data_IF_219475463768
#
_entry.id   IF_219475463768
#
_cell.length_a   1.000
_cell.length_b   1.000
_cell.length_c   1.000
_cell.angle_alpha   90.00
_cell.angle_beta   90.00
_cell.angle_gamma   90.00
#
_symmetry.space_group_name_H-M   'P 1'
#
loop_
_entity.id
_entity.type
_entity.pdbx_description
1 polymer ?
#
# COMPACT_ATOMS: atom_id res chain seq x y z
N UNK A 1 -18.02 39.53 -6.74
CA UNK A 1 -16.91 38.84 -6.73
C UNK A 1 -16.48 38.31 -8.01
N UNK A 2 -16.31 38.69 -8.95
CA UNK A 2 -15.76 38.12 -10.18
C UNK A 2 -15.76 36.45 -10.25
N UNK A 3 -16.55 35.97 -11.65
CA UNK A 3 -16.07 34.71 -11.65
C UNK A 3 -15.06 33.92 -12.03
N UNK A 4 -13.87 34.86 -12.47
CA UNK A 4 -12.36 35.16 -13.28
C UNK A 4 -11.82 35.02 -12.07
N UNK A 5 -12.24 35.28 -10.84
CA UNK A 5 -10.99 35.77 -9.73
C UNK A 5 -11.21 34.16 -8.71
N UNK A 6 -12.38 33.46 -9.22
CA UNK A 6 -12.94 32.30 -8.46
C UNK A 6 -11.66 31.17 -8.95
N UNK A 7 -12.00 31.37 -10.38
CA UNK A 7 -10.89 29.97 -11.46
C UNK A 7 -9.69 30.19 -11.11
N UNK A 8 -9.20 31.73 -11.20
CA UNK A 8 -7.91 31.77 -10.99
C UNK A 8 -7.38 31.28 -9.92
N UNK A 9 -7.89 31.52 -8.36
CA UNK A 9 -7.75 30.96 -6.79
C UNK A 9 -8.02 29.11 -7.56
N UNK A 10 -8.83 28.67 -7.73
CA UNK A 10 -8.96 27.19 -7.82
C UNK A 10 -8.23 26.64 -9.07
N UNK A 11 -7.17 27.28 -9.85
CA UNK A 11 -6.30 27.04 -11.09
C UNK A 11 -5.00 27.25 -9.76
N UNK A 12 -4.83 28.24 -9.09
CA UNK A 12 -3.68 28.37 -7.79
C UNK A 12 -3.60 27.29 -7.25
N UNK A 13 -4.66 26.68 -6.52
CA UNK A 13 -4.64 25.84 -5.52
C UNK A 13 -4.57 24.57 -6.21
N UNK A 14 -4.99 24.39 -6.49
CA UNK A 14 -5.14 22.85 -7.30
C UNK A 14 -3.85 22.25 -7.90
N UNK A 15 -3.13 21.26 -7.16
CA UNK A 15 -1.60 20.84 -7.32
C UNK A 15 -1.68 20.57 -8.90
N UNK A 16 -0.91 20.86 -9.96
CA UNK A 16 -0.24 19.94 -10.95
C UNK A 16 -0.46 18.54 -11.09
N UNK A 17 -1.62 17.69 -11.07
CA UNK A 17 -1.31 16.34 -11.15
C UNK A 17 -0.07 15.97 -12.00
N UNK A 18 0.73 15.41 -11.25
CA UNK A 18 1.97 14.74 -12.18
C UNK A 18 1.95 14.01 -13.26
N UNK A 19 2.25 13.95 -14.39
CA UNK A 19 1.31 13.36 -15.77
C UNK A 19 1.80 11.32 -14.71
N UNK A 20 0.50 10.90 -14.83
CA UNK A 20 0.34 9.40 -14.29
C UNK A 20 1.26 8.91 -15.39
N UNK A 21 2.00 7.73 -14.61
CA UNK A 21 3.16 6.80 -15.63
C UNK A 21 1.82 5.79 -15.80
N UNK A 22 1.89 5.66 -17.61
CA UNK A 22 0.43 4.64 -18.03
C UNK A 22 0.41 3.91 -16.99
N UNK A 23 0.58 2.95 -16.90
CA UNK A 23 0.81 1.93 -16.55
C UNK A 23 2.12 0.95 -15.67
N UNK A 24 2.48 1.02 -14.33
CA UNK A 24 3.06 0.30 -13.39
C UNK A 24 3.06 -1.15 -13.01
N UNK A 25 2.85 -2.03 -14.04
CA UNK A 25 2.53 -3.39 -13.81
C UNK A 25 3.42 -3.77 -12.24
N UNK A 26 4.43 -3.47 -11.70
CA UNK A 26 4.73 -3.87 -10.80
C UNK A 26 3.57 -3.32 -9.35
N UNK A 27 3.14 -2.68 -9.33
CA UNK A 27 2.09 -1.87 -8.54
C UNK A 27 0.95 -2.71 -9.00
N UNK A 28 0.31 -2.85 -9.81
CA UNK A 28 -0.97 -3.86 -10.23
C UNK A 28 -0.46 -4.94 -9.85
N UNK A 29 0.47 -5.93 -9.90
CA UNK A 29 0.82 -7.11 -9.32
C UNK A 29 0.73 -7.49 -8.03
N UNK A 30 1.27 -6.20 -7.30
CA UNK A 30 1.32 -6.11 -5.85
C UNK A 30 -0.27 -6.31 -5.56
N UNK A 31 -0.67 -5.15 -6.13
CA UNK A 31 -2.28 -5.06 -5.67
C UNK A 31 -2.85 -6.28 -5.38
N UNK A 32 -2.79 -7.07 -6.50
CA UNK A 32 -3.16 -8.43 -7.05
C UNK A 32 -2.93 -9.35 -6.05
N UNK A 33 -1.96 -9.46 -5.11
CA UNK A 33 -1.11 -10.37 -4.67
C UNK A 33 -1.84 -9.98 -3.18
N UNK A 34 -1.73 -8.85 -2.54
CA UNK A 34 -2.52 -8.23 -1.50
C UNK A 34 -3.92 -8.79 -1.20
N UNK A 35 -4.82 -8.74 -2.08
CA UNK A 35 -6.28 -9.33 -2.87
C UNK A 35 -6.37 -10.48 -2.33
N UNK A 36 -5.30 -11.35 -3.26
CA UNK A 36 -5.28 -12.71 -3.33
C UNK A 36 -5.31 -13.43 -1.88
N UNK A 37 -4.08 -12.72 -1.01
CA UNK A 37 -3.83 -12.95 -0.01
C UNK A 37 -4.91 -12.99 1.20
N UNK A 38 -5.66 -11.52 1.06
CA UNK A 38 -7.02 -11.44 1.99
C UNK A 38 -8.20 -12.17 1.54
N UNK A 39 -8.70 -12.76 0.46
CA UNK A 39 -9.43 -13.31 -0.08
C UNK A 39 -9.36 -14.71 0.20
N UNK A 40 -7.82 -15.44 0.22
CA UNK A 40 -7.71 -17.06 1.02
C UNK A 40 -7.62 -16.54 2.51
N UNK A 41 -7.73 -15.79 3.20
CA UNK A 41 -7.44 -15.42 4.76
C UNK A 41 -9.39 -15.65 5.22
N UNK A 42 -9.93 -14.99 3.88
CA UNK A 42 -11.42 -14.57 4.67
C UNK A 42 -12.32 -16.15 3.99
N UNK A 43 -11.44 -16.91 3.28
CA UNK A 43 -12.27 -18.45 2.68
C UNK A 43 -11.36 -19.52 3.86
N UNK A 44 -10.33 -19.41 4.51
CA UNK A 44 -10.01 -19.55 5.70
C UNK A 44 -10.58 -19.33 6.88
N UNK A 45 -11.39 -18.63 6.80
CA UNK A 45 -12.74 -18.43 8.10
C UNK A 45 -11.38 -17.67 9.47
N UNK A 46 -10.46 -16.64 8.59
CA UNK A 46 -9.46 -15.82 9.80
C UNK A 46 -9.74 -14.66 9.22
N UNK A 47 -11.14 -13.73 9.72
CA UNK A 47 -11.03 -13.02 9.36
C UNK A 47 -10.14 -11.67 10.27
N UNK A 48 -9.73 -12.03 11.29
CA UNK A 48 -8.75 -11.19 12.05
C UNK A 48 -7.23 -10.91 11.01
N UNK A 49 -7.36 -11.37 10.14
CA UNK A 49 -6.28 -11.19 9.13
C UNK A 49 -5.97 -10.01 8.83
N UNK A 50 -7.78 -9.47 8.27
CA UNK A 50 -7.75 -7.86 7.64
C UNK A 50 -7.26 -7.30 8.51
N UNK A 51 -7.77 -7.19 9.79
CA UNK A 51 -6.95 -6.00 10.59
C UNK A 51 -5.36 -6.31 10.97
N UNK A 52 -4.74 -7.65 10.62
CA UNK A 52 -3.46 -7.66 11.20
C UNK A 52 -2.69 -6.96 9.52
N UNK A 53 -3.45 -7.24 8.13
CA UNK A 53 -2.81 -6.52 7.24
C UNK A 53 -3.25 -5.22 7.42
N UNK A 54 -3.84 -4.77 7.13
CA UNK A 54 -4.54 -3.08 7.60
C UNK A 54 -3.32 -1.96 8.58
N UNK A 55 -3.15 -3.19 9.49
CA UNK A 55 -1.77 -2.88 10.64
C UNK A 55 -0.71 -2.50 9.92
N UNK A 56 -0.65 -3.62 8.95
CA UNK A 56 1.04 -3.71 8.69
C UNK A 56 1.13 -2.73 7.27
N UNK A 57 -0.31 -2.27 6.68
CA UNK A 57 -0.58 -1.57 5.58
C UNK A 57 0.29 -0.23 5.91
N UNK A 58 -0.35 0.28 7.00
CA UNK A 58 -0.41 1.50 7.88
C UNK A 58 0.72 1.60 8.14
N UNK A 59 1.62 0.78 9.06
CA UNK A 59 2.99 1.07 9.76
C UNK A 59 3.57 1.10 8.96
N UNK A 60 3.65 -0.02 7.85
CA UNK A 60 5.08 0.44 6.98
C UNK A 60 4.33 2.08 6.00
N UNK A 61 3.55 2.54 5.52
CA UNK A 61 3.33 4.29 5.03
C UNK A 61 3.74 4.75 6.23
N UNK A 62 3.69 5.24 7.90
CA UNK A 62 3.79 6.04 8.31
C UNK A 62 5.38 6.09 8.65
N UNK A 63 6.02 4.80 8.56
CA UNK A 63 7.79 5.18 8.52
C UNK A 63 7.64 6.36 7.75
N UNK A 64 7.76 5.66 6.29
CA UNK A 64 7.58 6.97 4.85
C UNK A 64 7.70 8.05 4.86
N UNK A 65 6.83 8.58 6.34
CA UNK A 65 6.56 10.12 5.95
C UNK A 65 7.67 10.57 6.76
N UNK A 66 8.59 9.85 8.03
CA UNK A 66 9.11 10.45 8.99
C UNK A 66 10.71 10.86 8.95
N UNK A 67 11.36 9.96 7.69
CA UNK A 67 12.85 9.71 7.74
C UNK A 67 13.71 10.23 6.58
N UNK A 68 13.37 10.71 5.72
CA UNK A 68 14.34 11.43 4.66
C UNK A 68 13.15 12.06 3.36
N UNK A 69 14.35 13.38 3.63
CA UNK A 69 14.06 14.57 2.66
C UNK A 69 14.11 14.27 1.04
N UNK A 70 15.77 13.52 1.21
CA UNK A 70 16.33 13.20 0.03
C UNK A 70 15.54 12.26 -1.56
N UNK A 71 15.64 12.11 -2.44
CA UNK A 71 14.71 11.50 -3.28
C UNK A 71 15.21 10.02 -3.40
N UNK A 72 16.45 9.69 -3.26
CA UNK A 72 17.02 8.52 -2.94
C UNK A 72 16.95 7.66 -1.53
N UNK A 73 16.74 8.10 -0.54
CA UNK A 73 15.85 7.91 0.70
C UNK A 73 15.03 7.42 0.54
N UNK A 74 13.94 7.90 0.17
CA UNK A 74 12.38 7.23 -0.21
C UNK A 74 12.64 6.38 -0.71
N UNK A 75 13.16 6.11 -1.97
CA UNK A 75 13.13 5.14 -2.38
C UNK A 75 13.67 3.68 -2.25
N UNK A 76 15.08 4.24 -1.34
CA UNK A 76 15.36 2.80 -0.44
C UNK A 76 14.57 2.70 0.67
N UNK A 77 13.77 3.36 1.25
CA UNK A 77 12.93 3.06 2.57
C UNK A 77 11.78 2.74 2.02
N UNK A 78 11.08 2.81 0.80
CA UNK A 78 10.11 1.96 -0.13
C UNK A 78 10.20 0.36 -0.13
N UNK A 79 11.63 0.62 -0.52
CA UNK A 79 12.20 -0.85 -0.57
C UNK A 79 12.33 -1.47 0.36
N UNK A 80 12.57 -1.24 1.42
CA UNK A 80 12.62 -1.47 3.12
C UNK A 80 10.59 -2.07 3.40
N UNK A 81 10.28 -1.34 2.97
CA UNK A 81 9.31 -1.26 3.37
C UNK A 81 7.77 -2.22 2.53
N UNK A 82 8.50 -2.80 1.39
CA UNK A 82 8.07 -3.53 0.54
C UNK A 82 8.54 -4.66 1.12
N UNK A 83 9.40 -4.72 1.28
CA UNK A 83 10.22 -6.31 1.71
C UNK A 83 9.26 -6.55 3.02
N UNK A 84 8.98 -5.84 4.12
CA UNK A 84 8.80 -6.01 5.53
C UNK A 84 6.86 -6.58 4.90
N UNK A 85 6.70 -5.75 3.92
CA UNK A 85 5.10 -5.93 4.25
C UNK A 85 5.05 -7.33 3.47
N UNK A 86 5.89 -7.85 2.36
CA UNK A 86 6.03 -9.03 1.46
C UNK A 86 6.28 -10.14 2.47
N UNK A 87 7.76 -10.21 3.53
CA UNK A 87 7.76 -11.12 4.24
C UNK A 87 6.24 -11.42 5.36
N UNK A 88 5.88 -10.38 5.83
CA UNK A 88 4.51 -10.80 6.80
C UNK A 88 3.50 -11.01 6.06
N UNK A 89 3.23 -10.79 5.14
CA UNK A 89 2.24 -11.50 4.43
C UNK A 89 2.48 -12.82 4.09
N UNK A 90 4.19 -13.37 3.46
CA UNK A 90 4.16 -14.91 3.19
C UNK A 90 4.45 -15.31 4.62
N UNK A 91 4.58 -14.89 5.56
CA UNK A 91 4.58 -16.18 7.07
C UNK A 91 3.04 -16.20 7.21
N UNK A 92 2.27 -15.07 7.81
CA UNK A 92 0.93 -15.44 7.69
C UNK A 92 0.49 -16.33 6.72
N UNK A 93 0.20 -16.74 5.11
CA UNK A 93 -0.18 -17.05 4.53
C UNK A 93 1.11 -18.82 4.66
N UNK A 94 1.98 -18.74 5.16
CA UNK A 94 2.01 -20.11 5.52
C UNK A 94 1.85 -20.55 6.77
N UNK A 95 1.40 -19.62 7.68
CA UNK A 95 0.55 -19.85 8.58
C UNK A 95 -0.80 -20.82 8.70
N UNK A 96 -1.40 -20.01 8.40
CA UNK A 96 -2.40 -20.43 7.77
C UNK A 96 -3.09 -21.21 6.62
N UNK A 97 -1.71 -21.71 5.76
CA UNK A 97 -1.65 -23.15 5.03
C UNK A 97 -1.24 -24.20 5.69
N UNK A 98 -0.51 -23.94 7.01
CA UNK A 98 -0.15 -24.83 8.04
C UNK A 98 -1.58 -25.14 8.74
N UNK A 99 -2.38 -24.58 9.11
CA UNK A 99 -3.77 -24.90 10.44
C UNK A 99 -4.28 -25.17 9.13
N UNK A 100 -4.37 -24.96 7.59
CA UNK A 100 -5.73 -25.68 7.26
C UNK A 100 -5.00 -26.59 7.11
N UNK A 101 -4.04 -27.53 6.82
CA UNK A 101 -3.11 -28.92 6.66
C UNK A 101 -3.33 -29.32 7.85
N UNK A 102 -3.48 -29.36 8.80
CA UNK A 102 -3.47 -30.15 10.56
C UNK A 102 -4.77 -30.05 11.21
N UNK A 103 -5.74 -29.10 10.27
CA UNK A 103 -6.80 -29.26 10.94
C UNK A 103 -7.98 -30.05 9.37
#
# INVERSE_FOLDING_TARGET
>A
MSLFSKILIIALITPKEKKAKFFDYKSILKGLIERAFLAYSLISGLPHVLTLFGALKLGTRLKSADNEKTDEGRKREAVYNNYYLIGNIVSVALSIFYYNLLK
#
